data_IF_112750764082
#
_entry.id   IF_112750764082
#
_cell.length_a   1.000
_cell.length_b   1.000
_cell.length_c   1.000
_cell.angle_alpha   90.00
_cell.angle_beta   90.00
_cell.angle_gamma   90.00
#
_symmetry.space_group_name_H-M   'P 1'
#
loop_
_entity.id
_entity.type
_entity.pdbx_description
1 polymer ?
#
# COMPACT_ATOMS: atom_id res chain seq x y z
N UNK A 1 0.58 16.32 -1.88
CA UNK A 1 -0.89 15.86 -1.93
C UNK A 1 -1.68 15.01 -3.02
N UNK A 2 -2.09 14.51 -2.58
CA UNK A 2 -3.45 14.19 -3.60
C UNK A 2 -4.56 12.98 -3.14
N UNK A 3 -5.24 12.26 -4.72
CA UNK A 3 -5.99 11.22 -3.34
C UNK A 3 -5.49 9.87 -3.43
N UNK A 4 -5.46 8.79 -2.01
CA UNK A 4 -5.14 8.10 -1.96
C UNK A 4 -6.34 6.76 -2.92
N UNK A 5 -5.52 5.78 -3.24
CA UNK A 5 -6.30 5.26 -3.77
C UNK A 5 -6.94 4.28 -2.99
N UNK A 6 -7.37 3.61 -2.12
CA UNK A 6 -7.47 2.96 -1.19
C UNK A 6 -8.86 3.93 -0.70
N UNK A 7 -8.13 4.77 0.31
CA UNK A 7 -9.38 5.51 1.07
C UNK A 7 -10.04 6.93 0.66
N UNK A 8 -9.54 7.01 -0.12
CA UNK A 8 -9.85 8.48 -1.33
C UNK A 8 -10.00 9.40 -0.64
N UNK A 9 -8.97 9.80 0.51
CA UNK A 9 -9.09 10.80 1.54
C UNK A 9 -7.82 12.15 0.31
N UNK A 10 -8.44 13.33 0.16
CA UNK A 10 -6.95 13.95 -0.18
C UNK A 10 -5.93 14.53 1.07
N UNK A 11 -5.08 14.08 0.72
CA UNK A 11 -3.70 14.23 1.77
C UNK A 11 -2.23 14.11 1.22
N UNK A 12 -1.10 13.53 2.05
CA UNK A 12 0.20 13.32 1.56
C UNK A 12 0.37 11.85 1.81
N UNK A 13 0.50 11.42 0.20
CA UNK A 13 0.86 10.07 -0.68
C UNK A 13 2.48 9.31 -0.04
N UNK A 14 2.19 8.45 0.13
CA UNK A 14 3.63 7.86 0.24
C UNK A 14 3.24 6.58 -0.78
N UNK A 15 4.48 6.28 -1.63
CA UNK A 15 4.56 4.69 -2.66
C UNK A 15 4.86 3.96 -1.77
N UNK A 16 3.32 2.71 -2.44
CA UNK A 16 3.54 1.70 -1.66
C UNK A 16 3.92 0.41 -3.12
N UNK A 17 5.69 -0.65 -2.74
CA UNK A 17 5.16 -1.61 -3.79
C UNK A 17 4.31 -2.76 -3.69
N UNK A 18 3.48 -2.94 -4.49
CA UNK A 18 2.83 -4.31 -4.54
C UNK A 18 3.33 -5.26 -3.99
N UNK A 19 4.77 -5.49 -4.94
CA UNK A 19 5.88 -6.47 -4.44
C UNK A 19 6.40 -6.18 -3.59
N UNK A 20 6.79 -6.41 -2.03
CA UNK A 20 7.70 -5.68 -1.46
C UNK A 20 8.84 -5.48 -1.87
N UNK A 21 10.06 -4.57 -1.27
CA UNK A 21 11.31 -4.59 -1.57
C UNK A 21 11.73 -5.76 -1.20
N UNK A 22 12.26 -5.86 -0.05
CA UNK A 22 12.64 -6.67 1.23
C UNK A 22 12.45 -8.29 -0.06
N UNK A 23 10.99 -8.49 -0.53
CA UNK A 23 11.92 -9.43 -1.54
C UNK A 23 12.73 -9.94 -2.12
N UNK A 24 12.81 -8.60 -3.39
CA UNK A 24 13.04 -8.31 -4.62
C UNK A 24 14.83 -8.96 -4.71
N UNK A 25 15.34 -8.81 -3.51
CA UNK A 25 16.92 -9.78 -3.71
C UNK A 25 16.77 -11.03 -3.71
N UNK A 26 15.55 -11.97 -3.16
CA UNK A 26 15.76 -12.81 -3.61
C UNK A 26 15.60 -13.90 -5.00
N UNK A 27 16.47 -15.06 -5.11
CA UNK A 27 16.34 -15.86 -6.62
C UNK A 27 14.81 -16.06 -7.04
N UNK A 28 14.20 -15.90 -6.36
CA UNK A 28 12.91 -16.78 -6.85
C UNK A 28 11.94 -15.36 -7.69
N UNK A 29 12.28 -14.09 -6.91
CA UNK A 29 11.67 -13.09 -7.54
C UNK A 29 12.44 -12.31 -8.68
N UNK A 30 13.71 -12.76 -8.44
CA UNK A 30 14.97 -11.91 -9.49
C UNK A 30 15.00 -12.73 -11.12
N UNK A 31 13.81 -14.14 -10.64
CA UNK A 31 13.42 -14.85 -12.20
C UNK A 31 12.55 -14.81 -12.87
N UNK A 32 11.30 -14.35 -12.43
CA UNK A 32 10.12 -15.04 -12.34
C UNK A 32 9.23 -13.22 -12.63
N UNK A 33 10.34 -11.77 -12.34
CA UNK A 33 9.39 -10.65 -12.44
C UNK A 33 10.58 -9.51 -12.68
N UNK A 34 10.11 -9.15 -13.66
CA UNK A 34 10.97 -7.83 -14.51
C UNK A 34 11.08 -6.77 -13.29
N UNK A 35 12.07 -5.91 -13.97
CA UNK A 35 12.01 -4.53 -12.94
C UNK A 35 10.68 -3.94 -12.77
N UNK A 36 9.88 -3.79 -14.08
CA UNK A 36 8.70 -3.01 -13.99
C UNK A 36 7.72 -3.60 -13.02
N UNK A 37 7.67 -4.96 -13.06
CA UNK A 37 6.84 -5.43 -12.16
C UNK A 37 7.26 -5.60 -11.09
N UNK A 38 8.25 -5.17 -10.49
CA UNK A 38 9.12 -5.39 -8.97
C UNK A 38 8.62 -3.68 -8.61
N UNK A 39 9.25 -2.93 -9.59
CA UNK A 39 8.66 -1.49 -8.98
C UNK A 39 7.28 -1.56 -8.78
N UNK A 40 6.48 -1.96 -9.34
CA UNK A 40 4.83 -1.41 -9.17
C UNK A 40 4.41 -1.45 -8.17
N UNK A 41 4.07 -0.10 -8.12
CA UNK A 41 3.17 0.03 -6.87
C UNK A 41 1.96 1.09 -7.02
N UNK A 42 1.53 1.41 -5.90
CA UNK A 42 0.34 2.67 -5.82
C UNK A 42 0.48 3.55 -4.98
N UNK A 43 0.30 4.80 -5.19
CA UNK A 43 0.38 6.32 -4.12
C UNK A 43 -1.21 6.01 -2.60
N UNK A 44 -0.90 5.56 -1.49
CA UNK A 44 -1.63 5.75 -0.90
C UNK A 44 -0.88 6.71 0.45
N UNK A 45 -2.36 6.86 1.26
CA UNK A 45 -1.61 7.78 2.28
C UNK A 45 -1.11 6.72 3.79
N UNK A 46 -0.49 7.46 4.74
CA UNK A 46 0.58 6.51 5.63
C UNK A 46 -0.47 5.81 6.52
N UNK A 47 -1.86 6.18 6.93
CA UNK A 47 -2.49 5.27 7.30
C UNK A 47 -3.16 4.06 6.77
N UNK A 48 -3.17 3.94 5.09
CA UNK A 48 -3.66 2.98 4.78
C UNK A 48 -1.97 1.91 4.53
N UNK A 49 -1.08 2.42 4.12
CA UNK A 49 0.48 2.25 3.99
C UNK A 49 0.59 1.01 5.06
N UNK A 50 0.40 1.87 6.27
CA UNK A 50 0.91 1.17 7.72
C UNK A 50 -0.39 -0.26 7.96
N UNK A 51 -1.27 0.65 7.54
CA UNK A 51 -2.53 -1.07 7.45
C UNK A 51 -2.12 -2.14 6.89
N UNK A 52 -1.84 -2.25 5.47
CA UNK A 52 -1.40 -2.64 4.73
C UNK A 52 -0.12 -3.94 5.36
N UNK A 53 0.01 -3.47 5.83
CA UNK A 53 1.43 -4.03 6.06
C UNK A 53 1.45 -4.41 8.12
N UNK A 54 0.21 -4.00 8.75
CA UNK A 54 -0.33 -4.45 9.90
C UNK A 54 -0.99 -5.55 9.27
N UNK A 55 -2.01 -5.89 8.67
CA UNK A 55 -2.40 -6.67 8.12
C UNK A 55 -2.20 -8.04 7.24
N UNK A 56 -1.36 -7.62 6.28
CA UNK A 56 -0.77 -8.81 5.74
C UNK A 56 1.39 -8.24 5.98
N UNK A 57 1.45 -9.99 5.90
CA UNK A 57 3.47 -9.86 6.04
C UNK A 57 3.73 -10.16 4.26
N UNK A 58 4.85 -9.84 4.08
CA UNK A 58 5.68 -9.31 2.69
C UNK A 58 5.65 -10.84 1.83
N UNK A 59 5.28 -11.74 2.30
CA UNK A 59 5.09 -13.13 1.82
C UNK A 59 3.81 -12.74 1.08
N UNK A 60 2.52 -12.83 2.29
CA UNK A 60 1.34 -13.30 1.45
C UNK A 60 1.08 -11.89 0.50
N UNK A 61 1.08 -10.50 0.74
CA UNK A 61 1.18 -9.25 0.29
C UNK A 61 2.02 -9.72 -1.13
N UNK A 62 3.05 -10.83 -1.44
CA UNK A 62 3.54 -10.73 -2.81
C UNK A 62 2.58 -12.10 -3.18
N UNK A 63 2.44 -13.37 -2.87
CA UNK A 63 1.43 -14.25 -3.22
C UNK A 63 0.32 -13.67 -4.00
N UNK A 64 -0.17 -12.59 -2.76
CA UNK A 64 -2.36 -13.52 -3.23
C UNK A 64 -2.36 -11.46 -2.81
N UNK A 65 -1.55 -10.41 -3.04
CA UNK A 65 -2.42 -8.76 -3.18
C UNK A 65 -0.90 -8.26 -4.04
N UNK A 66 -0.74 -8.99 -4.93
CA UNK A 66 0.49 -8.17 -5.98
C UNK A 66 -0.16 -7.21 -6.54
N UNK A 67 -2.02 -6.99 -6.55
CA UNK A 67 -1.94 -5.84 -7.39
C UNK A 67 -3.13 -4.92 -6.72
N UNK A 68 -3.54 -3.52 -7.31
CA UNK A 68 -4.44 -2.92 -6.29
C UNK A 68 -5.64 -3.52 -6.09
N UNK A 69 -6.32 -4.46 -7.54
CA UNK A 69 -7.41 -5.07 -6.92
C UNK A 69 -7.52 -6.01 -5.80
N UNK A 70 -6.58 -6.99 -5.88
CA UNK A 70 -6.58 -7.67 -4.62
C UNK A 70 -6.38 -7.14 -3.33
N UNK A 71 -5.99 -5.82 -3.30
CA UNK A 71 -5.96 -5.22 -2.08
C UNK A 71 -7.44 -4.63 -1.45
N UNK A 72 -7.69 -3.85 -2.54
CA UNK A 72 -8.68 -2.85 -3.10
C UNK A 72 -10.34 -4.22 -1.91
N UNK A 73 -9.82 -5.53 -2.96
CA UNK A 73 -11.06 -6.38 -2.97
C UNK A 73 -11.20 -7.42 -1.34
N UNK A 74 -10.15 -7.41 -0.90
CA UNK A 74 -9.94 -8.02 0.21
C UNK A 74 -10.56 -7.32 1.69
N UNK A 75 -11.72 -7.94 2.27
CA UNK A 75 -12.72 -7.55 3.09
C UNK A 75 -11.82 -7.07 3.93
N UNK A 76 -11.08 -7.36 4.82
CA UNK A 76 -10.38 -6.55 6.05
C UNK A 76 -9.74 -5.57 5.50
N UNK A 77 -8.91 -5.07 5.03
CA UNK A 77 -8.31 -4.24 4.28
C UNK A 77 -9.41 -3.55 3.89
N UNK A 78 -10.54 -3.87 3.23
CA UNK A 78 -11.58 -2.97 2.71
C UNK A 78 -12.51 -1.90 3.72
N UNK A 79 -12.63 -2.82 4.95
CA UNK A 79 -13.12 -2.28 6.37
C UNK A 79 -12.21 -1.42 6.84
N UNK A 80 -10.80 -1.95 6.71
CA UNK A 80 -9.73 -0.57 7.27
C UNK A 80 -9.82 0.32 6.44
N UNK A 81 -9.81 0.41 5.26
CA UNK A 81 -9.62 1.56 4.72
C UNK A 81 -10.79 2.20 4.99
N UNK A 82 -12.32 1.69 4.87
CA UNK A 82 -13.65 3.00 5.33
C UNK A 82 -13.34 3.77 6.13
N UNK A 83 -13.02 2.86 7.04
CA UNK A 83 -12.54 3.29 8.43
C UNK A 83 -11.55 4.40 8.14
N UNK A 84 -10.51 4.51 7.91
CA UNK A 84 -9.43 5.05 7.58
C UNK A 84 -10.01 6.66 6.78
N UNK A 85 -10.61 6.64 5.82
CA UNK A 85 -11.38 7.55 5.30
C UNK A 85 -11.96 8.82 6.22
N UNK A 86 -12.89 7.85 7.07
CA UNK A 86 -13.91 8.61 8.29
C UNK A 86 -12.30 9.14 9.45
N UNK A 87 -11.40 8.87 8.77
CA UNK A 87 -10.32 9.97 10.28
C UNK A 87 -9.97 10.89 9.76
N UNK A 88 -9.69 12.03 10.78
CA UNK A 88 -9.00 13.46 10.57
C UNK A 88 -8.12 13.15 10.00
N UNK A 89 -7.91 14.30 9.05
CA UNK A 89 -6.01 14.12 8.29
C UNK A 89 -5.73 15.77 9.43
N UNK A 90 -4.53 14.77 10.54
CA UNK A 90 -3.48 15.85 10.62
C UNK A 90 -3.03 16.54 9.66
N UNK A 91 -3.18 17.59 9.30
CA UNK A 91 -2.52 18.77 8.56
C UNK A 91 -0.66 19.38 9.87
N UNK A 92 0.46 18.62 8.99
CA UNK A 92 1.77 19.35 9.83
C UNK A 92 0.85 20.63 9.69
N UNK A 93 0.79 21.32 10.51
CA UNK A 93 1.18 22.89 10.52
C UNK A 93 2.59 23.12 10.91
N UNK A 94 3.37 23.79 9.60
CA UNK A 94 4.71 23.90 9.28
C UNK A 94 5.19 25.17 10.86
N UNK A 95 5.10 24.40 12.23
CA UNK A 95 5.56 25.41 12.84
C UNK A 95 6.09 24.30 14.14
N UNK A 96 7.61 23.66 14.11
CA UNK A 96 8.39 24.05 15.13
C UNK A 96 9.25 23.31 14.10
#
# INVERSE_FOLDING_TARGET
MGRCCCCQRETWLTFHHLIPRKVHRRSHFKKHYDKDQLAAGILICRQCHNGIHRFYDEMTLTRVFATPEALIADPALNEYFSWVAKQRIRTVDKGR
#
